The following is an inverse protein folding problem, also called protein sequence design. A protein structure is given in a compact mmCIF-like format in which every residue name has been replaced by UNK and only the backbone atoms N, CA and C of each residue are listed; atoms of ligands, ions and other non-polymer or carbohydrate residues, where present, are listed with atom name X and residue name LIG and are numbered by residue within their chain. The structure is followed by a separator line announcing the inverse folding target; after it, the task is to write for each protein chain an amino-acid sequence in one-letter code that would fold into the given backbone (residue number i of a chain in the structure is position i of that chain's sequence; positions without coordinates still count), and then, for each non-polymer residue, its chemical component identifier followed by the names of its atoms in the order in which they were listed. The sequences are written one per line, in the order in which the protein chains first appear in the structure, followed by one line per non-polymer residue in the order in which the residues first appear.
data_IF_136965961401
#
_entry.id   IF_136965961401
#
_cell.length_a   1.000
_cell.length_b   1.000
_cell.length_c   1.000
_cell.angle_alpha   90.00
_cell.angle_beta   90.00
_cell.angle_gamma   90.00
#
_symmetry.space_group_name_H-M   'P 1'
#
loop_
_entity.id
_entity.type
_entity.pdbx_description
1 polymer ?
#
# COMPACT_ATOMS: atom_id res chain seq x y z
N UNK A 1 -52.32 -41.98 6.17
CA UNK A 1 -51.87 -40.81 6.40
C UNK A 1 -50.22 -41.29 6.37
N UNK A 2 -49.75 -40.38 4.52
CA UNK A 2 -48.76 -40.60 3.82
C UNK A 2 -47.75 -39.83 5.04
N UNK A 3 -46.77 -40.54 4.94
CA UNK A 3 -45.71 -40.01 5.82
C UNK A 3 -44.80 -39.02 5.01
N UNK A 4 -44.65 -37.82 4.80
CA UNK A 4 -43.43 -37.53 3.48
C UNK A 4 -42.70 -37.95 3.21
N UNK A 5 -42.35 -38.23 2.07
CA UNK A 5 -41.42 -39.15 1.75
C UNK A 5 -40.09 -37.94 1.42
N UNK A 6 -38.96 -38.21 2.31
CA UNK A 6 -37.96 -37.75 2.54
C UNK A 6 -37.28 -37.26 1.25
N UNK A 7 -36.38 -36.24 0.70
CA UNK A 7 -36.07 -36.50 -0.99
C UNK A 7 -34.75 -36.53 -0.84
N UNK A 8 -33.96 -36.77 -2.13
CA UNK A 8 -32.55 -36.35 -2.11
C UNK A 8 -32.47 -35.46 -2.22
N UNK A 9 -33.11 -34.22 -2.09
CA UNK A 9 -32.58 -32.72 -1.46
C UNK A 9 -32.63 -33.01 0.00
N UNK A 10 -33.49 -32.99 0.99
CA UNK A 10 -33.65 -33.32 2.21
C UNK A 10 -32.61 -34.27 2.94
N UNK A 11 -32.31 -35.54 2.09
CA UNK A 11 -30.94 -36.32 2.29
C UNK A 11 -29.60 -35.57 2.30
N UNK A 12 -29.21 -34.78 1.32
CA UNK A 12 -28.09 -33.88 0.77
C UNK A 12 -28.17 -32.34 1.78
N UNK A 13 -29.28 -31.73 2.43
CA UNK A 13 -29.29 -30.84 2.98
C UNK A 13 -28.66 -31.28 4.59
N UNK A 14 -29.25 -32.87 5.00
CA UNK A 14 -28.95 -33.26 5.83
C UNK A 14 -27.21 -32.91 6.74
N UNK A 15 -26.67 -34.35 5.51
CA UNK A 15 -25.39 -34.72 5.23
C UNK A 15 -24.66 -33.15 4.88
N UNK A 16 -25.29 -32.21 4.25
CA UNK A 16 -24.42 -30.96 4.56
C UNK A 16 -24.20 -30.36 5.86
N UNK A 17 -25.36 -30.35 6.32
CA UNK A 17 -25.80 -29.63 7.48
C UNK A 17 -24.68 -30.49 8.70
N UNK A 18 -24.83 -31.93 8.69
CA UNK A 18 -24.03 -33.07 9.99
C UNK A 18 -22.50 -32.83 9.75
N UNK A 19 -22.06 -32.65 7.90
CA UNK A 19 -20.71 -32.02 7.95
C UNK A 19 -20.45 -30.82 8.51
N UNK A 20 -20.94 -29.50 8.33
CA UNK A 20 -20.49 -28.39 9.17
C UNK A 20 -20.17 -28.32 10.45
N UNK A 21 -21.10 -29.65 11.09
CA UNK A 21 -21.44 -29.50 12.80
C UNK A 21 -19.86 -30.18 13.35
N UNK A 22 -20.31 -31.56 12.09
CA UNK A 22 -18.41 -32.19 12.67
C UNK A 22 -17.38 -31.65 12.59
N UNK A 23 -17.41 -30.89 10.97
CA UNK A 23 -16.01 -29.95 10.74
C UNK A 23 -16.33 -28.62 10.60
N UNK A 24 -16.42 -27.96 11.82
CA UNK A 24 -16.88 -26.18 12.10
C UNK A 24 -15.60 -25.87 11.06
N UNK A 25 -14.56 -26.15 10.98
CA UNK A 25 -13.40 -25.90 10.10
C UNK A 25 -13.57 -25.55 8.42
N UNK A 26 -14.68 -26.19 8.03
CA UNK A 26 -14.85 -26.81 6.97
C UNK A 26 -16.18 -25.02 6.80
N UNK A 27 -16.93 -24.54 7.59
CA UNK A 27 -17.47 -23.51 7.73
C UNK A 27 -16.58 -21.70 7.45
N UNK A 28 -15.70 -22.44 8.19
CA UNK A 28 -14.74 -21.17 8.21
C UNK A 28 -13.78 -21.09 6.55
N UNK A 29 -14.06 -22.57 6.06
CA UNK A 29 -12.57 -23.00 5.04
C UNK A 29 -12.82 -21.32 4.15
N UNK A 30 -13.92 -20.35 3.73
CA UNK A 30 -13.80 -19.73 2.89
C UNK A 30 -13.26 -18.44 2.97
N UNK A 31 -13.01 -18.20 4.43
CA UNK A 31 -11.96 -17.36 5.30
C UNK A 31 -10.78 -17.89 5.00
N UNK A 32 -10.23 -18.64 5.66
CA UNK A 32 -8.80 -19.57 5.23
C UNK A 32 -8.18 -19.78 3.95
N UNK A 33 -9.07 -19.59 2.79
CA UNK A 33 -8.62 -19.06 1.72
C UNK A 33 -8.01 -17.90 1.08
N UNK A 34 -6.61 -17.07 1.24
CA UNK A 34 -6.61 -16.14 0.49
C UNK A 34 -7.12 -15.63 -0.91
N UNK A 35 -7.41 -14.64 -0.79
CA UNK A 35 -8.18 -14.07 -1.88
C UNK A 35 -7.72 -13.00 -2.89
N UNK A 36 -8.16 -12.47 -4.17
CA UNK A 36 -7.34 -11.47 -4.66
C UNK A 36 -8.84 -10.28 -3.97
N UNK A 37 -8.53 -9.34 -3.44
CA UNK A 37 -9.72 -8.09 -3.72
C UNK A 37 -9.15 -7.03 -4.83
N UNK A 38 -10.05 -6.14 -4.47
CA UNK A 38 -9.82 -4.88 -5.74
C UNK A 38 -10.05 -3.33 -4.42
N UNK A 39 -9.18 -2.52 -4.45
CA UNK A 39 -9.64 -1.72 -3.67
C UNK A 39 -10.51 -0.51 -4.46
N UNK A 40 -11.39 -0.52 -3.37
CA UNK A 40 -12.86 0.83 -3.81
C UNK A 40 -12.25 1.87 -2.81
N UNK A 41 -11.62 1.75 -1.86
CA UNK A 41 -11.51 3.38 -1.37
C UNK A 41 -10.20 3.23 0.06
N UNK A 42 -9.57 4.39 0.34
CA UNK A 42 -8.58 4.12 1.08
C UNK A 42 -8.39 4.97 1.64
N UNK A 43 -8.31 5.14 3.35
CA UNK A 43 -7.96 5.86 4.58
C UNK A 43 -6.29 5.70 5.37
N UNK A 44 -6.59 7.03 5.14
CA UNK A 44 -4.92 7.36 5.87
C UNK A 44 -5.03 8.63 7.08
N UNK A 45 -4.43 8.34 7.72
CA UNK A 45 -4.92 9.11 9.16
C UNK A 45 -3.08 9.03 10.13
N UNK A 46 -2.97 9.64 10.96
CA UNK A 46 -1.46 10.13 11.74
C UNK A 46 -2.16 9.74 13.27
N UNK A 47 -0.53 9.24 13.37
CA UNK A 47 -0.90 8.41 14.83
C UNK A 47 -0.42 7.34 15.31
N UNK A 48 -0.52 6.62 16.46
CA UNK A 48 0.03 4.81 16.66
C UNK A 48 -0.94 4.59 16.28
N UNK A 49 -0.51 3.27 15.29
CA UNK A 49 -1.48 2.33 14.85
C UNK A 49 -1.38 0.84 16.15
N UNK A 50 -2.83 1.03 16.58
CA UNK A 50 -2.78 -0.76 17.00
C UNK A 50 -3.42 -2.06 16.65
N UNK A 51 -3.86 -2.80 16.69
CA UNK A 51 -4.43 -4.19 16.03
C UNK A 51 -6.22 -3.46 15.75
N UNK A 52 -6.53 -2.92 16.94
CA UNK A 52 -7.94 -2.35 16.96
C UNK A 52 -7.96 -0.78 15.69
N UNK A 53 -7.35 -0.64 16.05
CA UNK A 53 -7.16 0.92 15.35
C UNK A 53 -6.17 0.93 14.00
N UNK A 54 -6.25 0.86 13.16
CA UNK A 54 -5.20 0.64 11.77
C UNK A 54 -5.50 2.21 11.32
N UNK A 55 -4.34 3.16 11.63
CA UNK A 55 -3.84 4.26 11.00
C UNK A 55 -4.56 4.39 9.25
N UNK A 56 -3.82 3.57 8.62
CA UNK A 56 -3.69 3.35 7.60
C UNK A 56 -4.55 2.16 6.48
N UNK A 57 -5.69 2.01 6.32
CA UNK A 57 -6.84 1.23 5.54
C UNK A 57 -7.53 1.29 4.27
N UNK A 58 -7.78 0.24 3.78
CA UNK A 58 -8.25 0.29 2.82
C UNK A 58 -9.70 -0.59 2.67
N UNK A 59 -10.86 -0.08 1.72
CA UNK A 59 -11.91 -0.97 1.64
C UNK A 59 -11.69 -1.64 0.19
N UNK A 60 -12.11 -2.96 0.18
CA UNK A 60 -11.49 -4.47 -0.42
C UNK A 60 -13.35 -5.12 -0.73
N UNK A 61 -13.18 -4.98 -2.58
CA UNK A 61 -14.15 -5.63 -2.92
C UNK A 61 -13.46 -7.23 -3.50
N UNK A 62 -13.58 -8.46 -2.45
CA UNK A 62 -13.03 -9.64 -3.43
C UNK A 62 -13.53 -10.32 -4.68
N UNK A 63 -12.30 -10.47 -5.42
CA UNK A 63 -12.53 -10.85 -7.00
C UNK A 63 -12.81 -12.65 -6.97
N UNK A 64 -13.57 -12.86 -7.56
CA UNK A 64 -13.74 -14.30 -8.49
C UNK A 64 -12.33 -14.50 -8.80
N UNK A 65 -11.74 -15.53 -9.25
CA UNK A 65 -10.98 -16.36 -10.27
C UNK A 65 -10.45 -15.66 -11.67
N UNK A 66 -11.93 -15.55 -11.93
CA UNK A 66 -12.10 -14.39 -13.43
C UNK A 66 -11.24 -13.17 -13.14
N UNK A 67 -10.98 -12.63 -12.04
CA UNK A 67 -10.87 -11.23 -11.82
C UNK A 67 -11.95 -10.17 -11.56
N UNK A 68 -13.03 -10.64 -12.15
CA UNK A 68 -14.46 -10.07 -12.07
C UNK A 68 -14.77 -9.73 -10.39
N UNK A 69 -15.60 -8.69 -10.21
CA UNK A 69 -16.16 -8.30 -8.86
C UNK A 69 -16.69 -9.60 -8.07
N UNK A 70 -16.84 -10.09 -6.96
CA UNK A 70 -17.43 -10.87 -6.21
C UNK A 70 -18.49 -10.63 -5.71
N UNK A 71 -19.80 -10.50 -5.83
CA UNK A 71 -20.65 -9.78 -5.76
C UNK A 71 -21.68 -10.69 -4.61
N UNK A 72 -20.71 -12.10 -4.60
CA UNK A 72 -21.33 -13.14 -3.43
C UNK A 72 -20.76 -12.14 -2.29
N UNK A 73 -20.15 -11.27 -2.18
CA UNK A 73 -19.25 -11.06 -1.05
C UNK A 73 -19.22 -9.49 -0.75
N UNK A 74 -19.39 -9.13 0.55
CA UNK A 74 -19.53 -7.51 0.74
C UNK A 74 -18.39 -7.09 0.74
N UNK A 75 -18.21 -5.74 0.55
CA UNK A 75 -16.97 -5.02 0.62
C UNK A 75 -16.87 -4.69 1.91
N UNK A 76 -15.30 -5.29 2.13
CA UNK A 76 -14.71 -5.33 3.24
C UNK A 76 -14.02 -4.21 3.60
N UNK A 77 -14.68 -3.41 4.23
CA UNK A 77 -14.14 -2.23 5.22
C UNK A 77 -13.25 -2.24 6.25
N UNK A 78 -12.26 -0.79 6.13
CA UNK A 78 -11.31 -0.89 7.11
C UNK A 78 -10.21 -2.00 7.37
N UNK A 79 -9.44 -2.63 5.82
CA UNK A 79 -8.53 -3.14 6.10
C UNK A 79 -7.50 -2.90 6.36
N UNK A 80 -6.51 -3.68 7.47
CA UNK A 80 -5.37 -2.84 7.54
C UNK A 80 -4.32 -2.77 6.40
N UNK A 81 -3.64 -1.69 6.05
CA UNK A 81 -2.40 -1.83 5.10
C UNK A 81 -1.21 -2.10 5.99
N UNK A 82 -0.46 -2.98 5.39
CA UNK A 82 1.17 -3.83 6.16
C UNK A 82 1.90 -2.32 5.85
N UNK A 83 2.51 -1.88 6.88
CA UNK A 83 4.03 -0.99 6.61
C UNK A 83 5.31 -1.82 6.39
N UNK A 84 5.86 -1.80 5.48
CA UNK A 84 7.09 -2.21 5.58
C UNK A 84 8.91 -1.58 6.67
N UNK A 85 9.03 -2.64 7.33
CA UNK A 85 9.67 -1.77 8.31
C UNK A 85 8.75 -1.58 9.68
N UNK A 86 9.04 -2.36 10.79
CA UNK A 86 7.95 -2.39 11.74
C UNK A 86 9.19 -1.17 13.02
N UNK A 87 8.77 -0.45 13.60
CA UNK A 87 9.62 0.31 14.70
C UNK A 87 9.20 1.75 14.90
N UNK A 88 9.94 2.38 16.03
CA UNK A 88 9.67 3.23 16.53
C UNK A 88 9.68 4.84 15.23
N UNK A 89 8.85 5.16 14.69
CA UNK A 89 8.69 6.46 14.01
C UNK A 89 9.59 5.53 12.70
N UNK A 90 9.69 4.59 12.06
CA UNK A 90 10.03 4.13 10.83
C UNK A 90 9.10 3.19 10.22
N UNK A 91 9.31 2.97 8.82
CA UNK A 91 8.73 2.17 7.90
C UNK A 91 8.91 2.80 6.43
N UNK A 92 8.19 2.41 5.09
CA UNK A 92 8.19 2.46 4.19
C UNK A 92 6.46 2.51 4.05
N UNK A 93 5.76 3.16 3.67
CA UNK A 93 4.07 3.32 3.41
C UNK A 93 3.91 3.63 2.25
N UNK A 94 3.33 2.81 1.37
CA UNK A 94 2.66 3.30 0.10
C UNK A 94 1.21 2.75 0.19
N UNK A 95 0.48 3.39 0.19
CA UNK A 95 -1.50 3.09 0.06
C UNK A 95 -1.58 2.73 -1.45
N UNK A 96 -2.28 1.68 -1.62
CA UNK A 96 -2.41 0.94 -2.93
C UNK A 96 -3.67 2.29 -3.30
N UNK A 97 -3.65 2.23 -4.71
CA UNK A 97 -4.48 3.49 -5.32
C UNK A 97 -5.80 2.20 -5.28
N UNK A 98 -6.53 3.04 -5.49
CA UNK A 98 -8.10 2.53 -6.11
C UNK A 98 -8.19 1.97 -7.21
N UNK A 99 -8.98 1.12 -7.00
CA UNK A 99 -8.53 0.15 -8.45
C UNK A 99 -7.74 -1.20 -8.70
N UNK A 100 -6.50 -1.03 -7.33
CA UNK A 100 -5.56 -1.42 -7.36
C UNK A 100 -5.84 -3.13 -6.81
N UNK A 101 -5.17 -4.03 -7.26
CA UNK A 101 -5.43 -5.90 -6.78
C UNK A 101 -4.33 -6.19 -5.67
N UNK A 102 -4.90 -6.48 -4.87
CA UNK A 102 -4.61 -6.77 -3.79
C UNK A 102 -4.66 -8.19 -3.02
N UNK A 103 -4.07 -8.84 -2.25
CA UNK A 103 -3.75 -10.29 -1.25
C UNK A 103 -4.66 -9.77 -0.22
N UNK A 104 -6.02 -10.24 -0.10
CA UNK A 104 -6.74 -10.41 1.26
C UNK A 104 -6.58 -11.96 1.70
N UNK A 105 -5.90 -11.79 3.06
CA UNK A 105 -6.43 -13.00 3.67
C UNK A 105 -7.35 -12.63 5.10
N UNK A 106 -7.34 -13.43 5.91
CA UNK A 106 -7.92 -13.58 7.10
C UNK A 106 -6.91 -14.95 8.12
N UNK A 107 -6.27 -13.30 9.42
CA UNK A 107 -5.75 -13.83 10.09
C UNK A 107 -6.66 -15.39 11.34
N UNK A 108 -5.75 -16.27 11.20
CA UNK A 108 -6.52 -17.13 12.10
C UNK A 108 -7.60 -18.06 11.35
N UNK A 109 -8.04 -17.63 9.71
CA UNK A 109 -9.46 -17.75 9.05
C UNK A 109 -10.51 -17.09 9.59
N UNK A 110 -10.06 -15.90 10.58
CA UNK A 110 -11.35 -15.27 11.37
C UNK A 110 -12.29 -14.19 9.89
N UNK A 111 -13.12 -14.31 10.45
CA UNK A 111 -13.93 -12.99 9.46
C UNK A 111 -13.60 -11.66 9.98
N UNK A 112 -13.40 -11.34 11.39
CA UNK A 112 -13.46 -10.09 11.70
C UNK A 112 -11.98 -9.50 11.83
N UNK A 113 -10.49 -10.42 11.59
CA UNK A 113 -9.76 -10.11 11.28
C UNK A 113 -8.71 -9.98 9.51
N UNK A 114 -9.19 -9.60 8.98
CA UNK A 114 -8.75 -9.10 7.80
C UNK A 114 -7.70 -8.57 7.66
N UNK A 115 -6.57 -8.85 6.67
CA UNK A 115 -5.10 -8.35 6.60
C UNK A 115 -4.86 -8.50 5.18
N UNK A 116 -4.67 -7.17 4.84
CA UNK A 116 -3.60 -7.56 3.37
C UNK A 116 -1.68 -8.06 2.96
N UNK A 117 -1.79 -8.83 2.46
CA UNK A 117 -0.50 -9.83 2.54
C UNK A 117 0.35 -9.24 1.25
N UNK A 118 -0.07 -8.65 0.71
CA UNK A 118 0.84 -7.96 -0.69
C UNK A 118 -0.02 -7.23 -1.72
N UNK A 119 0.71 -6.50 -2.62
CA UNK A 119 0.00 -5.76 -3.91
C UNK A 119 0.77 -6.48 -4.99
N UNK A 120 -0.77 -6.16 -5.86
CA UNK A 120 -0.57 -6.51 -7.16
C UNK A 120 0.17 -5.08 -8.05
N UNK A 121 0.76 -5.82 -8.81
CA UNK A 121 1.36 -4.60 -9.94
C UNK A 121 0.39 -4.34 -11.24
N UNK A 122 -0.80 -5.30 -11.18
CA UNK A 122 -0.92 -5.47 -11.87
C UNK A 122 -2.09 -4.41 -12.70
N UNK A 123 -2.16 -3.78 -13.99
CA UNK A 123 -2.95 -3.03 -14.05
C UNK A 123 -2.70 -1.21 -13.77
N UNK A 124 -1.38 -1.39 -13.42
CA UNK A 124 -0.40 -0.38 -13.46
C UNK A 124 0.88 -0.18 -14.12
N UNK A 125 1.15 0.66 -14.89
CA UNK A 125 2.68 0.43 -15.39
C UNK A 125 3.88 0.59 -14.46
N UNK A 126 4.63 -0.60 -14.25
CA UNK A 126 5.90 -1.07 -13.65
C UNK A 126 6.81 0.11 -13.70
N UNK A 127 7.34 0.24 -12.86
CA UNK A 127 8.83 1.24 -12.67
C UNK A 127 9.86 0.44 -13.92
N UNK A 128 10.66 1.44 -14.36
CA UNK A 128 11.48 0.90 -14.94
C UNK A 128 12.87 0.78 -14.83
N UNK A 129 13.49 -0.31 -15.55
CA UNK A 129 15.02 -0.16 -14.90
C UNK A 129 15.25 -1.42 -13.82
N UNK A 130 15.21 -2.48 -14.34
CA UNK A 130 15.36 -3.61 -13.17
C UNK A 130 16.89 -4.02 -12.54
N UNK A 131 17.69 -3.12 -13.00
CA UNK A 131 19.20 -3.41 -12.61
C UNK A 131 19.47 -2.41 -11.38
N UNK A 132 18.44 -1.46 -11.17
CA UNK A 132 18.62 0.04 -9.98
C UNK A 132 17.72 -0.28 -8.75
N UNK A 133 18.13 0.15 -8.08
CA UNK A 133 16.69 0.30 -6.28
C UNK A 133 16.53 1.61 -6.88
N UNK A 134 14.95 1.68 -7.36
CA UNK A 134 14.08 2.53 -7.61
C UNK A 134 12.70 2.81 -6.72
N UNK A 135 12.92 3.52 -5.89
CA UNK A 135 11.21 4.18 -5.09
C UNK A 135 10.57 5.17 -5.80
N UNK A 136 9.59 4.79 -6.51
CA UNK A 136 8.91 5.78 -7.48
C UNK A 136 7.03 6.43 -7.18
N UNK A 137 6.68 7.59 -7.19
CA UNK A 137 5.22 7.85 -7.23
C UNK A 137 5.39 8.66 -8.07
N UNK A 138 3.91 8.36 -9.23
CA UNK A 138 3.92 9.08 -9.92
C UNK A 138 5.23 9.70 -10.93
N UNK A 139 5.58 10.91 -11.32
CA UNK A 139 6.60 11.30 -11.90
C UNK A 139 7.95 11.43 -10.84
N UNK A 140 7.96 11.35 -9.80
CA UNK A 140 8.88 11.59 -8.64
C UNK A 140 9.24 10.38 -7.92
N UNK A 141 10.59 9.97 -7.60
CA UNK A 141 11.16 9.24 -6.60
C UNK A 141 12.75 9.18 -6.25
N UNK A 142 12.98 8.33 -6.23
CA UNK A 142 14.64 7.97 -5.50
C UNK A 142 15.24 6.84 -6.58
N UNK A 143 16.32 7.23 -7.16
CA UNK A 143 17.24 6.01 -7.74
C UNK A 143 18.33 6.02 -7.18
N UNK A 144 18.68 4.28 -7.20
CA UNK A 144 20.42 4.40 -6.64
C UNK A 144 20.74 3.56 -8.24
N UNK A 145 21.27 3.58 -8.82
CA UNK A 145 22.10 3.10 -9.86
C UNK A 145 23.00 2.46 -9.47
N UNK A 146 23.54 1.26 -10.11
CA UNK A 146 24.34 0.12 -10.19
C UNK A 146 26.27 1.06 -10.39
N UNK A 147 25.91 2.00 -10.86
CA UNK A 147 27.37 2.40 -11.10
C UNK A 147 27.63 3.36 -9.73
N UNK A 148 26.87 3.28 -8.84
CA UNK A 148 26.76 3.91 -7.81
C UNK A 148 26.18 5.70 -7.59
N UNK A 149 25.73 5.88 -8.45
CA UNK A 149 24.49 7.20 -8.51
C UNK A 149 23.71 7.16 -7.66
N UNK A 150 22.94 8.00 -7.02
CA UNK A 150 22.02 8.26 -6.11
C UNK A 150 21.26 9.31 -6.97
N UNK A 151 19.94 9.61 -7.65
CA UNK A 151 18.96 10.55 -7.90
C UNK A 151 18.23 10.81 -7.01
N UNK A 152 18.02 11.80 -6.66
CA UNK A 152 16.20 12.47 -6.79
C UNK A 152 15.73 13.01 -7.92
N UNK A 153 14.53 13.31 -8.43
CA UNK A 153 13.58 13.17 -9.20
C UNK A 153 12.45 13.64 -9.04
N UNK A 154 11.74 14.95 -9.57
CA UNK A 154 10.13 15.41 -9.80
C UNK A 154 10.43 16.70 -9.76
N UNK A 155 9.12 17.39 -9.95
CA UNK A 155 8.82 18.78 -10.30
C UNK A 155 9.46 19.44 -9.05
N UNK A 156 10.01 19.04 -7.92
CA UNK A 156 10.52 19.98 -6.97
C UNK A 156 11.18 18.93 -5.56
N UNK A 157 12.35 19.35 -5.30
CA UNK A 157 13.36 18.39 -4.29
C UNK A 157 13.30 19.04 -3.41
N UNK A 158 12.82 19.36 -1.93
CA UNK A 158 12.39 20.18 -0.74
C UNK A 158 13.57 19.00 0.19
N UNK A 159 14.51 19.97 0.77
CA UNK A 159 15.42 19.46 1.18
C UNK A 159 15.42 20.20 2.81
N UNK A 160 15.23 19.99 3.81
CA UNK A 160 14.83 20.00 4.85
C UNK A 160 16.35 19.91 6.24
N UNK A 161 15.98 21.10 7.22
CA UNK A 161 16.94 20.63 8.59
C UNK A 161 18.34 21.09 8.33
N UNK A 162 18.94 20.27 8.82
CA UNK A 162 20.99 20.75 8.81
C UNK A 162 20.93 20.60 7.23
N UNK A 163 21.08 19.63 6.51
CA UNK A 163 21.10 19.35 5.47
C UNK A 163 21.12 20.29 4.53
N UNK A 164 20.08 21.35 4.60
CA UNK A 164 19.66 22.79 4.12
C UNK A 164 20.82 23.50 4.14
N UNK A 165 20.81 23.58 5.36
CA UNK A 165 22.21 25.08 5.82
C UNK A 165 23.56 24.46 5.30
N UNK A 166 23.92 23.31 5.22
CA UNK A 166 25.38 22.92 4.95
C UNK A 166 25.65 22.91 3.78
N UNK A 167 24.57 22.79 2.71
CA UNK A 167 24.21 22.85 1.57
C UNK A 167 24.22 24.18 0.78
N UNK A 168 23.72 25.19 1.74
CA UNK A 168 23.78 26.86 1.37
C UNK A 168 24.92 27.44 2.14
N UNK A 169 25.81 26.90 3.00
CA UNK A 169 27.13 26.71 3.25
C UNK A 169 28.02 26.82 2.22
N UNK A 170 27.94 25.77 2.05
CA UNK A 170 28.90 25.41 1.14
C UNK A 170 28.70 25.97 -0.28
N UNK A 171 27.79 26.32 -0.98
CA UNK A 171 26.95 26.68 -2.16
C UNK A 171 27.51 28.83 -1.90
N UNK A 172 27.60 29.33 -0.60
CA UNK A 172 27.84 30.87 -0.30
C UNK A 172 29.51 30.47 -0.38
N UNK A 173 30.06 29.42 0.12
CA UNK A 173 31.74 29.74 0.41
C UNK A 173 32.32 29.48 -0.42
N UNK A 174 31.83 28.74 -1.47
CA UNK A 174 31.95 28.26 -3.67
C UNK A 174 32.14 29.07 -4.13
N UNK A 175 32.26 30.58 -4.23
CA UNK A 175 32.20 31.35 -5.05
C UNK A 175 33.73 31.34 -5.37
N UNK A 176 34.23 30.40 -5.98
CA UNK A 176 35.61 30.21 -6.79
C UNK A 176 35.10 29.15 -7.16
N UNK A 177 33.99 28.28 -7.94
CA UNK A 177 34.11 27.22 -9.32
C UNK A 177 33.22 27.35 -10.06
N UNK A 178 33.70 27.26 -11.38
CA UNK A 178 33.24 27.53 -12.60
C UNK A 178 32.07 26.95 -12.97
N UNK A 179 31.33 25.89 -12.27
CA UNK A 179 30.42 24.81 -12.59
C UNK A 179 28.78 25.33 -12.60
N UNK A 180 28.28 26.59 -11.88
CA UNK A 180 27.45 26.85 -11.77
C UNK A 180 26.52 28.45 -12.70
N UNK A 181 27.01 28.06 -13.72
CA UNK A 181 26.79 28.75 -15.01
C UNK A 181 24.78 28.76 -14.71
N UNK A 182 23.97 29.06 -14.41
CA UNK A 182 22.76 29.38 -14.34
C UNK A 182 21.73 29.00 -13.42
N UNK A 183 22.59 28.73 -12.29
CA UNK A 183 21.33 28.69 -11.34
C UNK A 183 20.97 30.17 -10.29
N UNK A 184 19.90 30.49 -10.65
CA UNK A 184 19.04 31.34 -10.35
C UNK A 184 18.00 30.75 -8.88
N UNK A 185 18.20 31.13 -7.55
CA UNK A 185 18.14 30.64 -6.42
C UNK A 185 17.05 31.83 -5.55
N UNK A 186 16.35 32.03 -5.97
CA UNK A 186 15.44 32.83 -4.81
C UNK A 186 15.02 32.42 -3.38
N UNK A 187 15.42 33.20 -2.55
CA UNK A 187 15.37 32.23 -1.09
C UNK A 187 14.06 33.55 -0.51
N UNK A 188 12.84 32.85 -0.27
CA UNK A 188 11.77 33.28 0.41
C UNK A 188 11.29 32.64 1.61
N UNK A 189 11.38 33.03 2.89
CA UNK A 189 11.39 32.11 3.92
C UNK A 189 10.20 32.95 4.89
N UNK A 190 9.10 32.03 5.35
CA UNK A 190 8.60 32.61 6.65
C UNK A 190 9.55 31.97 7.69
N UNK A 191 9.46 32.92 9.26
CA UNK A 191 10.42 32.46 10.16
C UNK A 191 10.06 30.41 10.43
N UNK A 192 11.34 30.06 9.91
CA UNK A 192 11.28 28.13 10.86
C UNK A 192 11.57 27.30 9.87
N UNK A 193 10.99 27.83 8.71
CA UNK A 193 11.83 26.71 7.59
C UNK A 193 12.78 26.97 6.66
N UNK A 194 13.36 26.99 5.87
CA UNK A 194 14.41 27.20 5.15
C UNK A 194 14.24 26.33 3.62
N UNK A 195 13.06 26.80 2.76
CA UNK A 195 13.13 25.87 1.38
C UNK A 195 14.31 26.46 0.43
N UNK A 196 14.78 25.42 0.10
CA UNK A 196 15.61 25.71 -1.02
C UNK A 196 15.23 24.95 -2.93
N UNK A 197 14.52 25.71 -3.36
CA UNK A 197 14.03 25.33 -4.68
C UNK A 197 15.03 25.10 -5.96
N UNK A 198 15.83 24.36 -6.27
CA UNK A 198 16.56 24.75 -7.50
C UNK A 198 15.47 24.23 -8.44
N UNK A 199 15.15 25.02 -9.16
CA UNK A 199 15.04 24.76 -11.02
C UNK A 199 15.59 24.99 -11.58
N UNK A 200 15.77 23.88 -12.53
CA UNK A 200 16.09 23.56 -13.84
C UNK A 200 15.56 24.69 -14.72
N UNK A 201 16.75 25.52 -15.85
CA UNK A 201 16.00 25.90 -17.03
C UNK A 201 15.64 24.60 -17.81
#
# INVERSE_FOLDING_TARGET
MDSPGVTGADLSAFIAASVREQFPDLASARYQVTRLARVVARTAQAGTATHLDARHTVDVQPLLASRQDDVTWPVITGVPVPVLWAGPARGIHCLPAVGAIVRLSFLYGQPDAPVIDAYSAEGFAAPGGVTALRIQVGAAGLLIGEDGTIELYGAAVKLGGAAARSLLTDLFLQHTHPILDGVTGTAVAPPGSTTLIVSGQ
#
